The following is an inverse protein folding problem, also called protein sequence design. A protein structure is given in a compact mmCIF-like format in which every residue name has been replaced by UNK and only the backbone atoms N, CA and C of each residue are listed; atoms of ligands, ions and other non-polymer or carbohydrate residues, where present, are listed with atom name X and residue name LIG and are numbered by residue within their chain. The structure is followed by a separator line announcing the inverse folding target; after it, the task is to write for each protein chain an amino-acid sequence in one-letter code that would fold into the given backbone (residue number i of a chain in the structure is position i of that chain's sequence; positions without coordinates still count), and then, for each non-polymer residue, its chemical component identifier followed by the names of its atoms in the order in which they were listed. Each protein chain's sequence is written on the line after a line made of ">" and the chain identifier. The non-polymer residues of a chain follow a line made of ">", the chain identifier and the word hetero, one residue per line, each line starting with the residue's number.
data_IF_737564945175
#
_entry.id   IF_737564945175
#
_cell.length_a   1.000
_cell.length_b   1.000
_cell.length_c   1.000
_cell.angle_alpha   90.00
_cell.angle_beta   90.00
_cell.angle_gamma   90.00
#
_symmetry.space_group_name_H-M   'P 1'
#
loop_
_entity.id
_entity.type
_entity.pdbx_description
1 polymer ?
#
# COMPACT_ATOMS: atom_id res chain seq x y z
N UNK A 1 -30.66 28.88 23.53
CA UNK A 1 -30.93 27.95 22.26
C UNK A 1 -29.94 28.61 21.47
N UNK A 2 -29.32 29.81 21.40
CA UNK A 2 -28.49 30.36 20.43
C UNK A 2 -26.94 29.47 20.79
N UNK A 3 -26.86 29.06 21.74
CA UNK A 3 -25.83 28.28 22.50
C UNK A 3 -25.53 27.15 22.19
N UNK A 4 -26.72 26.53 21.80
CA UNK A 4 -27.35 25.09 21.12
C UNK A 4 -26.45 25.14 20.06
N UNK A 5 -26.93 25.77 19.14
CA UNK A 5 -27.03 25.91 17.75
C UNK A 5 -25.43 26.04 17.55
N UNK A 6 -24.49 27.03 18.20
CA UNK A 6 -23.27 27.25 18.35
C UNK A 6 -22.53 25.85 18.26
N UNK A 7 -22.89 25.23 19.16
CA UNK A 7 -22.01 24.09 19.94
C UNK A 7 -22.34 22.76 18.72
N UNK A 8 -23.82 22.69 18.08
CA UNK A 8 -23.93 22.16 17.13
C UNK A 8 -23.00 22.33 15.66
N UNK A 9 -22.98 23.72 15.50
CA UNK A 9 -22.24 24.03 14.62
C UNK A 9 -20.64 23.70 14.04
N UNK A 10 -19.97 23.85 16.00
CA UNK A 10 -18.68 23.67 15.88
C UNK A 10 -18.62 22.39 15.91
N UNK A 11 -19.41 21.37 16.04
CA UNK A 11 -19.34 19.70 16.08
C UNK A 11 -19.14 19.16 14.59
N UNK A 12 -19.83 19.91 14.01
CA UNK A 12 -20.18 19.77 12.51
C UNK A 12 -18.98 20.20 11.81
N UNK A 13 -18.11 21.48 11.92
CA UNK A 13 -17.14 21.84 11.57
C UNK A 13 -16.07 20.75 11.93
N UNK A 14 -15.38 20.75 12.95
CA UNK A 14 -14.36 19.57 14.03
C UNK A 14 -15.04 18.07 12.73
N UNK A 15 -15.96 17.41 12.82
CA UNK A 15 -16.34 16.35 11.66
C UNK A 15 -16.00 16.41 10.51
N UNK A 16 -16.27 17.72 9.55
CA UNK A 16 -16.00 18.11 8.19
C UNK A 16 -14.57 18.13 8.25
N UNK A 17 -13.61 18.89 9.32
CA UNK A 17 -12.23 18.55 9.14
C UNK A 17 -11.58 17.05 9.33
N UNK A 18 -12.14 16.59 10.24
CA UNK A 18 -11.31 15.30 10.68
C UNK A 18 -11.78 14.39 9.49
N UNK A 19 -12.74 14.48 8.66
CA UNK A 19 -12.81 13.81 7.60
C UNK A 19 -12.02 14.07 6.50
N UNK A 20 -11.88 15.53 6.51
CA UNK A 20 -11.04 15.78 5.26
C UNK A 20 -9.73 15.81 5.65
N UNK A 21 -9.04 15.65 6.49
CA UNK A 21 -7.67 15.17 7.31
C UNK A 21 -7.48 13.43 6.83
N UNK A 22 -8.56 12.67 7.39
CA UNK A 22 -8.49 11.72 6.93
C UNK A 22 -8.58 11.00 5.78
N UNK A 23 -9.22 11.97 4.76
CA UNK A 23 -9.23 11.53 3.17
C UNK A 23 -7.86 12.41 2.82
N UNK A 24 -7.41 13.68 2.85
CA UNK A 24 -5.84 13.99 3.17
C UNK A 24 -4.43 12.98 2.91
N UNK A 25 -4.57 12.12 4.39
CA UNK A 25 -3.80 11.28 4.48
C UNK A 25 -4.12 9.69 3.96
N UNK A 26 -5.19 9.28 3.63
CA UNK A 26 -5.28 8.35 3.06
C UNK A 26 -4.70 8.56 1.24
N UNK A 27 -5.23 9.73 0.21
CA UNK A 27 -4.65 9.97 -0.76
C UNK A 27 -3.30 10.06 -0.72
N UNK A 28 -2.48 10.67 0.64
CA UNK A 28 -1.05 10.90 0.78
C UNK A 28 -0.30 9.32 0.29
N UNK A 29 -1.05 8.32 1.42
CA UNK A 29 -0.60 7.01 1.60
C UNK A 29 -1.08 6.33 -0.02
N UNK A 30 -1.43 6.54 -0.34
CA UNK A 30 -1.90 6.13 -1.98
C UNK A 30 -0.84 5.96 -2.89
N UNK A 31 -0.49 7.93 -2.55
CA UNK A 31 0.80 8.32 -3.61
C UNK A 31 2.06 7.63 -3.26
N UNK A 32 2.28 7.47 -1.67
CA UNK A 32 3.42 6.93 -1.14
C UNK A 32 3.40 5.61 -2.05
N UNK A 33 2.50 4.75 -1.93
CA UNK A 33 2.23 3.44 -2.49
C UNK A 33 2.67 3.61 -3.75
N UNK A 34 2.32 4.24 -4.22
CA UNK A 34 2.74 4.22 -6.32
C UNK A 34 3.88 4.38 -6.55
N UNK A 35 4.84 5.77 -5.50
CA UNK A 35 6.10 5.93 -5.66
C UNK A 35 5.48 7.52 -6.52
N UNK A 36 4.32 8.12 -6.27
CA UNK A 36 4.38 9.57 -7.19
C UNK A 36 4.47 10.25 -6.53
N UNK A 37 4.67 10.71 -4.39
CA UNK A 37 5.08 11.83 -3.79
C UNK A 37 6.48 11.85 -3.55
N UNK A 38 7.59 10.87 -4.36
CA UNK A 38 8.92 10.92 -3.99
C UNK A 38 9.98 11.68 -5.21
N UNK A 39 8.98 12.62 -5.62
CA UNK A 39 9.28 13.61 -6.69
C UNK A 39 10.27 13.05 -7.70
N UNK A 40 9.77 12.06 -8.55
CA UNK A 40 10.29 11.14 -9.28
C UNK A 40 11.07 10.16 -9.10
N UNK A 41 11.60 10.05 -7.91
CA UNK A 41 12.06 9.16 -6.82
C UNK A 41 11.83 7.91 -7.56
N UNK A 42 12.31 7.17 -8.50
CA UNK A 42 11.43 5.78 -8.84
C UNK A 42 11.67 4.18 -7.84
N UNK A 43 12.67 4.51 -6.54
CA UNK A 43 13.27 4.07 -5.89
C UNK A 43 12.41 2.91 -5.43
N UNK A 44 11.62 3.67 -4.97
CA UNK A 44 10.47 2.82 -3.90
C UNK A 44 9.85 2.00 -4.62
N UNK A 45 8.75 2.75 -5.56
CA UNK A 45 8.07 2.13 -6.51
C UNK A 45 9.14 0.44 -7.12
N UNK A 46 10.32 0.58 -7.25
CA UNK A 46 11.45 -0.19 -7.99
C UNK A 46 11.27 -1.40 -7.20
N UNK A 47 11.41 -0.88 -5.85
CA UNK A 47 11.36 -2.43 -4.33
C UNK A 47 9.81 -2.57 -4.40
N UNK A 48 8.56 -1.93 -4.44
CA UNK A 48 7.77 -2.79 -4.67
C UNK A 48 7.46 -3.85 -6.23
N UNK A 49 7.81 -3.10 -6.90
CA UNK A 49 7.78 -3.68 -8.43
C UNK A 49 8.55 -5.24 -7.88
N UNK A 50 9.83 -4.93 -7.40
CA UNK A 50 10.45 -6.29 -7.02
C UNK A 50 10.11 -7.19 -6.47
N UNK A 51 9.39 -6.88 -5.28
CA UNK A 51 8.54 -7.84 -4.37
C UNK A 51 7.14 -8.52 -5.00
N UNK A 52 6.14 -7.33 -5.92
CA UNK A 52 5.00 -8.34 -5.90
C UNK A 52 5.57 -8.44 -7.51
N UNK A 53 6.81 -8.86 -7.99
CA UNK A 53 6.41 -9.49 -9.12
C UNK A 53 7.30 -10.77 -8.74
N UNK A 54 8.31 -10.73 -8.04
CA UNK A 54 8.76 -12.19 -7.37
C UNK A 54 7.58 -13.29 -6.92
N UNK A 55 6.48 -12.39 -5.89
CA UNK A 55 5.55 -13.41 -5.62
C UNK A 55 4.35 -13.66 -6.51
N UNK A 56 4.55 -13.08 -7.87
CA UNK A 56 3.60 -13.37 -8.73
C UNK A 56 4.97 -14.74 -9.72
N UNK A 57 5.82 -14.42 -9.64
CA UNK A 57 6.44 -15.93 -10.23
C UNK A 57 6.63 -16.34 -10.01
N UNK A 58 6.34 -16.43 -8.32
CA UNK A 58 6.02 -17.77 -7.30
C UNK A 58 4.82 -18.24 -7.26
N UNK A 59 3.51 -18.34 -8.20
CA UNK A 59 2.62 -18.58 -8.12
C UNK A 59 1.41 -17.45 -7.44
N UNK A 60 1.50 -16.65 -7.37
CA UNK A 60 0.70 -15.56 -6.67
C UNK A 60 0.80 -15.51 -5.12
N UNK A 61 1.24 -16.87 -4.95
CA UNK A 61 1.48 -17.19 -2.87
C UNK A 61 2.86 -18.05 -2.62
N UNK A 62 3.60 -17.59 -1.71
CA UNK A 62 3.90 -18.43 -0.65
C UNK A 62 3.83 -18.36 0.82
N UNK A 63 5.21 -18.79 1.32
CA UNK A 63 5.00 -19.29 2.95
C UNK A 63 5.29 -17.82 3.41
N UNK A 64 4.96 -17.58 4.41
CA UNK A 64 5.22 -16.01 4.77
C UNK A 64 6.46 -15.70 5.21
N UNK A 65 7.12 -16.77 5.37
CA UNK A 65 9.35 -16.69 5.57
C UNK A 65 9.17 -15.83 4.27
N UNK A 66 8.64 -17.01 3.15
CA UNK A 66 9.35 -16.78 1.58
C UNK A 66 9.20 -15.16 1.76
N UNK A 67 8.10 -14.73 2.18
CA UNK A 67 7.43 -13.44 1.81
C UNK A 67 8.48 -12.37 2.21
N UNK A 68 8.95 -12.68 3.57
CA UNK A 68 9.61 -11.83 4.14
C UNK A 68 11.36 -12.07 3.82
N UNK A 69 11.40 -12.93 3.00
CA UNK A 69 13.21 -13.46 2.38
C UNK A 69 12.99 -12.29 1.27
N UNK A 70 11.74 -12.29 0.40
CA UNK A 70 11.48 -11.83 -1.04
C UNK A 70 11.59 -10.14 -0.41
N UNK A 71 11.34 -9.43 0.41
CA UNK A 71 11.42 -8.60 1.15
C UNK A 71 12.51 -7.96 1.30
N UNK A 72 13.50 -8.87 2.41
CA UNK A 72 15.16 -8.86 2.32
C UNK A 72 15.54 -8.17 1.05
N UNK A 73 15.46 -9.23 -0.11
CA UNK A 73 16.37 -9.43 -1.31
C UNK A 73 16.14 -8.01 -2.28
N UNK A 74 14.97 -7.26 -1.48
CA UNK A 74 14.61 -5.81 -2.66
C UNK A 74 14.39 -4.83 -1.40
N UNK A 75 15.22 -4.87 -0.18
CA UNK A 75 15.46 -3.94 0.45
C UNK A 75 14.54 -3.73 1.75
N UNK A 76 13.48 -4.34 1.73
CA UNK A 76 12.65 -3.63 3.21
C UNK A 76 12.91 -4.08 4.59
N UNK A 77 12.42 -4.06 5.50
CA UNK A 77 12.28 -3.98 6.73
C UNK A 77 11.24 -5.01 6.94
N UNK A 78 11.64 -5.89 7.99
CA UNK A 78 10.66 -6.62 8.15
C UNK A 78 9.14 -5.60 8.74
N UNK A 79 9.62 -4.15 9.32
CA UNK A 79 8.40 -3.45 9.78
C UNK A 79 7.61 -3.04 8.16
N UNK A 80 8.66 -2.70 6.92
CA UNK A 80 8.05 -2.49 5.88
C UNK A 80 7.42 -3.01 4.72
N UNK A 81 7.49 -5.08 5.65
CA UNK A 81 6.73 -5.86 4.86
C UNK A 81 5.30 -5.78 5.48
N UNK A 82 4.93 -5.01 6.14
CA UNK A 82 3.88 -5.40 7.24
C UNK A 82 3.06 -4.44 6.49
N UNK A 83 3.26 -3.36 5.82
CA UNK A 83 2.23 -2.76 4.69
C UNK A 83 1.66 -3.71 3.35
N UNK A 84 2.27 -4.63 3.15
CA UNK A 84 1.31 -4.85 2.13
C UNK A 84 0.79 -5.81 2.26
N UNK A 85 0.45 -5.65 3.57
CA UNK A 85 -0.81 -6.53 4.23
C UNK A 85 -2.08 -5.53 4.33
N UNK A 86 -1.73 -4.58 4.07
CA UNK A 86 -2.93 -3.58 4.30
C UNK A 86 -4.07 -3.75 3.09
N UNK A 87 -3.66 -3.49 1.89
CA UNK A 87 -4.17 -4.01 0.71
C UNK A 87 -4.08 -5.03 -0.33
N UNK A 88 -2.23 -5.15 -0.73
CA UNK A 88 -1.41 -5.51 -1.62
C UNK A 88 -1.25 -7.06 -1.57
N UNK A 89 -1.17 -7.73 -0.43
CA UNK A 89 -1.68 -8.89 -0.09
C UNK A 89 -2.38 -9.33 1.27
N UNK A 90 -2.38 -10.26 1.72
CA UNK A 90 -3.17 -10.88 2.80
C UNK A 90 -2.96 -12.46 2.83
N UNK A 91 -3.16 -13.20 4.67
CA UNK A 91 -2.98 -14.36 5.04
C UNK A 91 -3.80 -15.09 4.30
N UNK A 92 -3.18 -16.35 4.07
CA UNK A 92 -3.59 -17.61 3.63
C UNK A 92 -3.94 -18.76 4.32
N UNK A 93 -4.59 -19.37 4.10
CA UNK A 93 -4.05 -20.87 4.50
C UNK A 93 -2.86 -21.33 4.97
N UNK A 94 -1.96 -22.30 6.06
CA UNK A 94 -0.88 -23.00 6.08
C UNK A 94 0.46 -21.59 5.91
N UNK A 95 -0.05 -20.37 6.68
CA UNK A 95 0.66 -19.84 7.07
C UNK A 95 1.63 -19.14 6.09
N UNK A 96 0.43 -19.05 4.67
CA UNK A 96 0.70 -18.35 3.42
C UNK A 96 0.51 -17.07 3.56
N UNK A 97 1.28 -16.24 2.26
CA UNK A 97 0.79 -15.16 1.84
C UNK A 97 0.38 -14.85 0.80
N UNK A 98 -0.25 -14.09 0.54
CA UNK A 98 -1.09 -14.29 -1.35
C UNK A 98 -0.95 -13.04 -1.91
N UNK A 99 -1.50 -12.78 -3.03
CA UNK A 99 -1.42 -11.16 -3.90
C UNK A 99 -2.67 -11.25 -3.42
N UNK A 100 -3.15 -9.94 -3.11
CA UNK A 100 -4.71 -9.32 -3.28
C UNK A 100 -5.19 -9.51 -4.89
N UNK A 101 -6.13 -9.06 -5.55
CA UNK A 101 -6.94 -8.53 -6.84
C UNK A 101 -6.11 -6.88 -6.31
N UNK A 102 -6.14 -6.40 -5.95
CA UNK A 102 -5.39 -4.67 -5.84
C UNK A 102 -4.11 -5.17 -6.01
N UNK A 103 -3.39 -6.24 -5.40
CA UNK A 103 -1.72 -6.27 -5.53
C UNK A 103 -1.37 -6.72 -7.21
N UNK A 104 -2.67 -7.26 -7.32
CA UNK A 104 -2.57 -7.74 -9.42
C UNK A 104 -2.74 -6.77 -10.12
N UNK A 105 -3.27 -5.91 -9.61
CA UNK A 105 -3.33 -4.71 -10.53
C UNK A 105 -2.73 -3.85 -10.01
N UNK A 106 -2.12 -3.22 -9.03
CA UNK A 106 -0.40 -2.70 -8.83
C UNK A 106 0.52 -3.42 -9.21
N UNK A 107 0.91 -4.58 -9.18
CA UNK A 107 1.97 -5.19 -9.88
C UNK A 107 2.02 -4.55 -12.09
N UNK A 108 0.47 -4.95 -12.58
CA UNK A 108 0.50 -4.64 -13.84
C UNK A 108 0.68 -3.50 -13.91
N UNK A 109 0.36 -2.71 -13.25
CA UNK A 109 0.30 -0.94 -13.50
C UNK A 109 2.19 -0.58 -13.02
N UNK A 110 2.94 -1.34 -12.33
CA UNK A 110 4.55 -1.54 -12.16
C UNK A 110 5.34 -1.80 -13.26
N UNK A 111 4.45 -2.84 -13.79
CA UNK A 111 4.82 -3.60 -14.90
C UNK A 111 5.17 -2.74 -16.59
N UNK A 112 3.75 -2.10 -16.19
CA UNK A 112 4.20 -1.49 -17.52
C UNK A 112 4.59 -0.02 -17.70
N UNK A 113 4.96 0.79 -16.37
CA UNK A 113 6.40 2.15 -15.82
C UNK A 113 7.41 1.41 -16.33
N UNK A 114 7.46 0.27 -15.26
CA UNK A 114 9.26 0.19 -15.32
C UNK A 114 9.55 -1.20 -16.83
N UNK A 115 8.63 -1.42 -17.90
CA UNK A 115 8.73 -2.34 -18.90
C UNK A 115 9.07 -3.62 -18.03
N UNK A 116 7.92 -4.40 -19.05
CA UNK A 116 8.22 -6.16 -19.35
C UNK A 116 9.44 -6.08 -20.02
N UNK A 117 10.56 -5.41 -20.16
CA UNK A 117 11.73 -5.86 -20.48
C UNK A 117 12.40 -7.35 -19.76
N UNK A 118 12.58 -8.26 -20.66
CA UNK A 118 12.87 -9.53 -20.05
C UNK A 118 14.46 -9.15 -19.63
#
# INVERSE_FOLDING_TARGET
>A
MQEMRLLDVERRLERIERLLRAAADEARSARLDLGLDHGGNDRWARMMFGVLNDLDRAGGEVSRQRFLEIGEEHAYSHRGMAGFYQQLVEPAPGFKTRLTATGRERLRFLRERFGSSP
#
